data_IF_179642746588
#
_entry.id   IF_179642746588
#
_cell.length_a   1.000
_cell.length_b   1.000
_cell.length_c   1.000
_cell.angle_alpha   90.00
_cell.angle_beta   90.00
_cell.angle_gamma   90.00
#
_symmetry.space_group_name_H-M   'P 1'
#
loop_
_entity.id
_entity.type
_entity.pdbx_description
1 polymer ?
#
# COMPACT_ATOMS: atom_id res chain seq x y z
N UNK A 1 -1.93 -29.19 3.07
CA UNK A 1 -2.07 -29.17 4.56
C UNK A 1 -2.11 -27.50 5.28
N UNK A 2 -3.23 -27.20 5.61
CA UNK A 2 -3.64 -25.77 6.06
C UNK A 2 -2.76 -25.56 7.44
N UNK A 3 -1.96 -24.35 7.46
CA UNK A 3 -1.32 -23.59 8.67
C UNK A 3 -2.08 -22.91 8.75
N UNK A 4 -3.40 -23.57 9.63
CA UNK A 4 -4.11 -22.41 10.69
C UNK A 4 -3.41 -21.73 11.16
N UNK A 5 -2.55 -20.70 11.68
CA UNK A 5 -1.95 -20.12 12.51
C UNK A 5 -3.07 -19.61 13.51
N UNK A 6 -3.43 -20.06 15.01
CA UNK A 6 -4.20 -19.99 16.47
C UNK A 6 -4.24 -18.45 16.84
N UNK A 7 -5.49 -17.70 17.45
CA UNK A 7 -5.13 -16.69 18.11
C UNK A 7 -4.75 -17.08 19.41
N UNK A 8 -3.82 -16.30 19.72
CA UNK A 8 -3.44 -16.20 20.94
C UNK A 8 -3.99 -15.39 22.09
N UNK A 9 -5.38 -15.78 22.88
CA UNK A 9 -5.65 -14.34 23.80
C UNK A 9 -5.24 -15.01 25.10
N UNK A 10 -4.48 -14.58 26.42
CA UNK A 10 -4.28 -14.78 27.69
C UNK A 10 -4.31 -13.33 27.92
N UNK A 11 -5.01 -12.88 28.85
CA UNK A 11 -5.08 -13.03 29.91
C UNK A 11 -6.84 -12.69 30.65
N UNK A 12 -6.98 -13.69 31.20
CA UNK A 12 -8.17 -13.47 32.13
C UNK A 12 -9.40 -12.66 32.66
N UNK A 13 -10.46 -13.20 32.45
CA UNK A 13 -11.57 -12.43 33.14
C UNK A 13 -12.67 -12.43 32.55
N UNK A 14 -13.66 -13.79 32.60
CA UNK A 14 -15.11 -14.17 32.62
C UNK A 14 -16.00 -13.22 31.57
N UNK A 15 -16.20 -14.45 30.85
CA UNK A 15 -17.61 -13.92 29.99
C UNK A 15 -17.68 -12.98 28.79
N UNK A 16 -16.48 -12.03 27.92
CA UNK A 16 -16.82 -11.54 27.31
C UNK A 16 -15.23 -11.86 26.22
N UNK A 17 -15.45 -11.95 24.59
CA UNK A 17 -15.23 -12.28 23.50
C UNK A 17 -13.35 -12.03 23.52
N UNK A 18 -12.79 -12.60 22.92
CA UNK A 18 -11.41 -12.87 22.34
C UNK A 18 -11.31 -11.05 22.13
N UNK A 19 -11.14 -10.03 22.61
CA UNK A 19 -11.37 -8.73 22.06
C UNK A 19 -10.12 -7.96 21.53
N UNK A 20 -9.16 -8.42 20.67
CA UNK A 20 -7.71 -7.67 19.88
C UNK A 20 -8.16 -6.41 20.31
N UNK A 21 -6.91 -6.10 20.61
CA UNK A 21 -6.25 -4.40 21.47
C UNK A 21 -6.33 -3.63 20.54
N UNK A 22 -7.22 -2.48 20.31
CA UNK A 22 -6.85 -1.44 18.82
C UNK A 22 -4.92 -1.19 18.70
N UNK A 23 -4.20 -1.39 19.66
CA UNK A 23 -2.71 -0.92 19.66
C UNK A 23 -2.30 -1.94 18.51
N UNK A 24 -2.49 -3.70 19.28
CA UNK A 24 -1.88 -5.10 18.31
C UNK A 24 -2.50 -4.63 17.53
N UNK A 25 -3.53 -4.31 16.95
CA UNK A 25 -4.02 -4.11 15.58
C UNK A 25 -3.53 -3.20 14.73
N UNK A 26 -2.76 -1.62 15.45
CA UNK A 26 -2.02 -0.97 14.66
C UNK A 26 -0.44 -1.47 14.88
N UNK A 27 -0.13 -2.01 15.79
CA UNK A 27 1.21 -3.12 15.59
C UNK A 27 1.33 -3.74 13.96
N UNK A 28 0.83 -4.64 14.07
CA UNK A 28 0.64 -5.53 13.23
C UNK A 28 0.03 -4.83 11.73
N UNK A 29 -0.43 -3.93 12.02
CA UNK A 29 -0.66 -2.89 10.60
C UNK A 29 0.92 -2.09 10.21
N UNK A 30 1.45 -1.49 11.15
CA UNK A 30 2.79 -0.85 11.15
C UNK A 30 3.61 -1.66 10.26
N UNK A 31 3.71 -3.12 11.20
CA UNK A 31 4.92 -3.99 10.65
C UNK A 31 4.55 -3.95 8.82
N UNK A 32 2.96 -4.65 8.74
CA UNK A 32 2.90 -5.01 7.10
C UNK A 32 3.24 -3.33 6.49
N UNK A 33 2.44 -2.56 6.99
CA UNK A 33 2.63 -1.49 6.04
C UNK A 33 4.39 -1.00 5.87
N UNK A 34 5.16 -0.80 6.60
CA UNK A 34 6.25 -1.25 6.67
C UNK A 34 7.36 -2.43 5.63
N UNK A 35 6.65 -3.69 5.68
CA UNK A 35 7.25 -4.93 5.02
C UNK A 35 7.43 -4.83 3.10
N UNK A 36 5.63 -3.77 3.01
CA UNK A 36 4.98 -3.72 2.17
C UNK A 36 5.99 -2.42 1.16
N UNK A 37 6.58 -1.96 2.34
CA UNK A 37 6.70 -0.51 1.38
C UNK A 37 8.56 -0.47 1.15
N UNK A 38 8.82 -1.49 1.92
CA UNK A 38 10.81 -2.22 1.49
C UNK A 38 10.48 -3.36 0.56
N UNK A 39 9.60 -4.35 -0.03
CA UNK A 39 9.48 -4.65 -1.16
C UNK A 39 9.63 -3.75 -2.37
N UNK A 40 8.17 -3.11 -2.00
CA UNK A 40 7.70 -2.34 -3.14
C UNK A 40 8.95 -1.22 -3.59
N UNK A 41 9.56 -0.73 -2.87
CA UNK A 41 11.81 -0.21 -3.09
C UNK A 41 12.58 -1.07 -3.55
N UNK A 42 12.29 -2.41 -3.20
CA UNK A 42 13.52 -3.32 -3.73
C UNK A 42 13.21 -3.73 -5.11
N UNK A 43 11.35 -3.95 -5.41
CA UNK A 43 11.35 -4.20 -6.58
C UNK A 43 10.98 -2.96 -7.93
N UNK A 44 10.96 -2.10 -6.97
CA UNK A 44 11.36 -0.84 -8.01
C UNK A 44 12.88 -0.31 -8.44
N UNK A 45 13.79 -0.84 -7.51
CA UNK A 45 15.00 -0.60 -7.81
C UNK A 45 15.58 -1.90 -8.83
N UNK A 46 15.44 -3.36 -8.54
CA UNK A 46 15.37 -4.12 -9.16
C UNK A 46 15.06 -3.91 -10.92
N UNK A 47 13.77 -3.44 -11.37
CA UNK A 47 13.17 -3.37 -12.42
C UNK A 47 14.05 -1.63 -12.87
N UNK A 48 14.25 -0.83 -12.34
CA UNK A 48 15.23 0.28 -12.93
C UNK A 48 16.51 -0.09 -13.12
N UNK A 49 17.08 -0.53 -11.82
CA UNK A 49 18.74 -1.18 -12.73
C UNK A 49 18.64 -2.04 -14.25
N UNK A 50 17.91 -2.68 -14.56
CA UNK A 50 17.84 -3.87 -15.33
C UNK A 50 17.38 -3.63 -16.55
N UNK A 51 15.87 -2.30 -16.65
CA UNK A 51 15.45 -2.26 -17.85
C UNK A 51 15.56 -0.61 -18.06
N UNK A 52 15.77 0.40 -16.82
CA UNK A 52 15.60 1.85 -17.39
C UNK A 52 16.83 2.58 -17.84
N UNK A 53 18.26 1.49 -17.94
CA UNK A 53 19.33 1.94 -18.48
C UNK A 53 19.01 1.79 -19.98
N UNK A 54 19.11 3.14 -20.41
CA UNK A 54 18.96 3.80 -21.88
C UNK A 54 17.73 3.95 -22.41
N UNK A 55 16.73 3.63 -21.60
CA UNK A 55 14.91 3.97 -21.90
C UNK A 55 14.22 5.12 -20.95
N UNK A 56 15.08 5.91 -20.58
CA UNK A 56 14.88 7.16 -19.02
C UNK A 56 13.66 7.45 -19.06
N UNK A 57 13.11 6.42 -18.67
CA UNK A 57 11.65 6.03 -18.49
C UNK A 57 11.06 7.21 -16.96
N UNK A 58 11.96 7.78 -16.56
CA UNK A 58 12.16 8.81 -15.49
C UNK A 58 11.56 10.03 -15.71
N UNK A 59 12.26 10.32 -17.06
CA UNK A 59 11.75 11.33 -17.81
C UNK A 59 10.09 11.77 -18.30
N UNK A 60 10.04 10.41 -18.62
CA UNK A 60 8.28 10.47 -18.96
C UNK A 60 7.68 10.39 -17.82
N UNK A 61 8.09 9.82 -16.98
CA UNK A 61 7.48 9.48 -15.46
C UNK A 61 7.12 10.66 -14.71
N UNK A 62 6.96 12.19 -15.25
CA UNK A 62 6.97 13.52 -14.64
C UNK A 62 5.32 13.33 -14.32
N UNK A 63 4.31 12.96 -15.08
CA UNK A 63 3.23 12.98 -15.22
C UNK A 63 2.30 11.97 -14.12
N UNK A 64 1.81 12.77 -12.94
CA UNK A 64 0.93 12.32 -11.50
C UNK A 64 -0.07 10.83 -12.16
N UNK A 65 0.73 10.33 -10.91
CA UNK A 65 0.12 9.02 -9.60
C UNK A 65 -1.75 9.11 -10.30
N UNK A 66 -2.28 7.96 -10.30
CA UNK A 66 -3.46 7.93 -10.11
C UNK A 66 -4.07 8.48 -8.90
N UNK A 67 -3.56 8.73 -7.88
CA UNK A 67 -3.72 8.85 -6.22
C UNK A 67 -3.47 10.42 -6.31
N UNK A 68 -2.98 11.03 -7.22
CA UNK A 68 -2.53 12.36 -7.30
C UNK A 68 -3.67 13.24 -7.13
N UNK A 69 -5.06 13.11 -7.36
CA UNK A 69 -6.07 13.89 -6.64
C UNK A 69 -6.46 14.08 -5.22
N UNK A 70 -5.64 12.74 -4.63
CA UNK A 70 -6.21 12.77 -2.96
C UNK A 70 -5.20 13.62 -2.73
N UNK A 71 -5.82 14.56 -1.82
CA UNK A 71 -5.17 15.54 -0.90
C UNK A 71 -4.75 15.21 0.20
N UNK A 72 -3.07 14.29 -0.12
CA UNK A 72 -2.10 13.91 1.27
C UNK A 72 -1.35 15.23 1.40
N UNK A 73 -1.22 14.70 2.62
CA UNK A 73 -0.22 15.54 2.97
C UNK A 73 1.05 15.21 2.67
N UNK A 74 1.83 16.39 1.85
CA UNK A 74 3.36 16.08 0.90
C UNK A 74 4.30 15.91 2.16
N UNK A 75 4.34 16.19 3.05
CA UNK A 75 5.38 16.80 4.49
C UNK A 75 4.63 16.01 6.07
N UNK A 76 5.68 15.66 6.75
CA UNK A 76 5.22 15.88 8.42
C UNK A 76 4.48 16.24 8.61
N UNK A 77 5.07 17.88 8.47
CA UNK A 77 4.28 18.78 9.37
C UNK A 77 3.00 18.59 9.22
N UNK A 78 2.70 19.04 8.01
CA UNK A 78 1.18 19.08 7.35
C UNK A 78 0.50 17.67 7.51
N UNK A 79 1.52 16.14 7.68
CA UNK A 79 0.53 15.11 7.97
C UNK A 79 0.61 15.19 9.73
N UNK A 80 0.92 15.71 10.68
CA UNK A 80 1.10 16.46 11.97
C UNK A 80 -0.23 17.02 12.18
N UNK A 81 -0.50 17.82 11.60
CA UNK A 81 -1.89 18.51 11.21
C UNK A 81 -3.08 18.19 11.56
N UNK A 82 -2.70 17.02 10.47
CA UNK A 82 -4.76 16.28 10.49
C UNK A 82 -4.76 15.14 11.34
N UNK A 83 -6.42 15.18 11.32
CA UNK A 83 -6.54 14.34 12.89
C UNK A 83 -6.36 13.11 12.49
N UNK A 84 -6.91 12.34 13.14
CA UNK A 84 -6.01 10.84 13.40
C UNK A 84 -7.24 9.87 12.54
N UNK A 85 -8.72 10.53 12.21
CA UNK A 85 -9.72 9.83 11.60
C UNK A 85 -9.66 10.18 10.34
N UNK A 86 -8.90 11.32 9.63
CA UNK A 86 -8.77 11.50 8.46
C UNK A 86 -7.78 11.09 8.29
N UNK A 87 -6.93 11.27 8.64
CA UNK A 87 -5.60 10.11 8.43
C UNK A 87 -5.77 8.66 7.94
N UNK A 88 -6.66 8.37 9.10
CA UNK A 88 -6.81 7.06 8.73
C UNK A 88 -7.62 6.80 7.14
N UNK A 89 -8.61 7.09 7.05
CA UNK A 89 -9.51 7.44 5.91
C UNK A 89 -8.76 7.65 4.52
N UNK A 90 -7.42 8.76 4.76
CA UNK A 90 -7.20 8.73 3.47
C UNK A 90 -6.07 7.55 3.50
N UNK A 91 -5.38 7.06 4.33
CA UNK A 91 -4.66 5.23 4.25
C UNK A 91 -5.88 4.53 3.61
N UNK A 92 -6.80 4.24 4.35
CA UNK A 92 -7.68 3.46 3.84
C UNK A 92 -7.94 3.32 2.22
N UNK A 93 -8.04 5.00 1.85
CA UNK A 93 -8.54 5.23 0.52
C UNK A 93 -7.05 4.97 -0.76
N UNK A 94 -5.59 5.34 -0.18
CA UNK A 94 -4.85 4.76 -0.76
C UNK A 94 -4.63 3.12 -1.04
N UNK A 95 -5.57 2.63 0.11
CA UNK A 95 -4.86 1.08 -0.11
C UNK A 95 -5.75 0.44 -1.33
N UNK A 96 -7.14 1.25 -0.92
CA UNK A 96 -8.52 0.80 -2.12
C UNK A 96 -8.20 1.13 -3.34
N UNK A 97 -7.44 2.16 -3.97
CA UNK A 97 -7.21 3.32 -5.03
C UNK A 97 -5.79 1.99 -5.85
N UNK A 98 -4.98 1.09 -4.83
CA UNK A 98 -4.10 0.35 -5.13
C UNK A 98 -4.61 -1.22 -5.54
N UNK A 99 -5.85 -1.75 -5.53
CA UNK A 99 -6.32 -2.97 -5.42
C UNK A 99 -6.56 -3.48 -6.62
N UNK A 100 -6.61 -2.56 -7.72
CA UNK A 100 -6.67 -3.22 -9.28
C UNK A 100 -5.74 -2.80 -9.97
N UNK A 101 -4.76 -1.64 -9.58
CA UNK A 101 -3.61 -1.96 -10.39
C UNK A 101 -2.39 -2.62 -10.15
N UNK A 102 -2.92 -3.02 -8.89
CA UNK A 102 -1.41 -4.53 -8.17
C UNK A 102 -1.98 -5.66 -8.94
N UNK A 103 -3.29 -5.74 -8.89
CA UNK A 103 -3.58 -7.17 -9.75
C UNK A 103 -3.58 -7.09 -11.08
N UNK A 104 -3.06 -5.63 -11.77
CA UNK A 104 -2.90 -5.48 -13.31
C UNK A 104 -1.08 -5.76 -13.35
N UNK A 105 -0.36 -5.04 -12.55
CA UNK A 105 0.80 -4.91 -12.31
C UNK A 105 1.70 -6.58 -11.97
N UNK A 106 0.81 -7.32 -11.14
CA UNK A 106 0.88 -9.07 -11.01
C UNK A 106 0.73 -9.61 -12.58
N UNK A 107 0.35 -9.07 -13.41
CA UNK A 107 -0.63 -9.77 -14.50
C UNK A 107 0.78 -9.53 -15.75
N UNK A 108 1.08 -8.46 -15.27
CA UNK A 108 2.17 -7.87 -16.11
C UNK A 108 3.17 -8.54 -15.90
N UNK A 109 3.87 -8.59 -14.93
CA UNK A 109 5.20 -9.18 -14.61
C UNK A 109 4.96 -10.30 -14.76
N UNK A 110 3.93 -11.17 -15.31
CA UNK A 110 4.29 -12.62 -15.70
C UNK A 110 4.32 -12.39 -17.34
N UNK A 111 4.30 -11.90 -17.93
CA UNK A 111 4.12 -10.98 -19.31
C UNK A 111 5.92 -10.36 -20.04
N UNK A 112 6.62 -9.99 -18.63
CA UNK A 112 7.72 -9.35 -19.46
C UNK A 112 8.44 -10.68 -19.47
N UNK A 113 9.35 -10.51 -20.64
CA UNK A 113 9.96 -11.64 -21.34
C UNK A 113 11.34 -11.06 -20.64
N UNK A 114 11.99 -12.28 -20.33
CA UNK A 114 13.09 -12.20 -19.06
C UNK A 114 12.89 -11.86 -17.90
N UNK A 115 11.73 -11.54 -17.16
CA UNK A 115 11.14 -10.96 -16.27
C UNK A 115 11.75 -12.08 -14.83
N UNK A 116 13.15 -11.10 -14.09
CA UNK A 116 14.20 -12.52 -13.03
C UNK A 116 12.73 -12.31 -12.34
N UNK A 117 13.01 -13.65 -11.54
CA UNK A 117 12.21 -14.59 -10.77
C UNK A 117 11.99 -13.47 -9.23
N UNK A 118 13.00 -12.59 -9.18
CA UNK A 118 13.24 -11.57 -8.45
C UNK A 118 11.64 -10.46 -8.19
N UNK A 119 11.49 -10.50 -9.37
CA UNK A 119 10.53 -8.97 -9.51
C UNK A 119 9.28 -9.67 -9.51
N UNK A 120 8.80 -10.84 -10.40
CA UNK A 120 7.87 -11.77 -10.24
C UNK A 120 7.56 -11.87 -9.06
N UNK A 121 7.77 -12.41 -7.82
CA UNK A 121 7.84 -13.25 -6.16
C UNK A 121 7.12 -11.78 -5.41
N UNK A 122 8.36 -10.91 -5.28
CA UNK A 122 7.82 -9.24 -5.35
C UNK A 122 6.64 -8.76 -5.30
N UNK A 123 6.51 -8.86 -6.91
CA UNK A 123 4.97 -8.25 -7.75
C UNK A 123 3.35 -9.11 -6.62
N UNK A 124 3.81 -10.46 -6.47
CA UNK A 124 2.91 -11.13 -6.04
C UNK A 124 2.81 -11.00 -4.73
N UNK A 125 3.60 -11.09 -3.88
CA UNK A 125 3.55 -11.12 -2.16
C UNK A 125 3.41 -9.75 -1.67
N UNK A 126 3.83 -8.03 -2.50
CA UNK A 126 3.10 -6.71 -2.14
C UNK A 126 1.62 -7.13 -2.32
N UNK A 127 0.70 -8.14 -3.06
CA UNK A 127 -0.51 -8.33 -3.76
C UNK A 127 -1.45 -8.45 -2.64
N UNK A 128 -0.24 -9.62 -1.81
CA UNK A 128 -1.21 -10.28 -0.97
C UNK A 128 -1.14 -9.70 0.32
N UNK A 129 -0.18 -9.34 0.98
CA UNK A 129 -0.19 -8.25 1.59
C UNK A 129 -0.86 -7.14 1.51
N UNK A 130 -0.70 -6.11 0.85
CA UNK A 130 -1.99 -5.17 0.66
C UNK A 130 -3.21 -5.32 1.14
N UNK A 131 -3.93 -6.34 0.40
CA UNK A 131 -5.18 -7.18 0.73
C UNK A 131 -5.11 -7.67 2.15
N UNK A 132 -3.99 -8.03 2.58
CA UNK A 132 -4.19 -8.01 4.36
C UNK A 132 -4.30 -7.12 5.18
N UNK A 133 -3.44 -6.23 4.81
CA UNK A 133 -3.49 -4.71 5.48
C UNK A 133 -4.62 -4.00 5.72
N UNK A 134 -5.35 -4.30 4.10
CA UNK A 134 -6.71 -3.54 3.77
C UNK A 134 -7.79 -3.94 4.63
N UNK A 135 -8.04 -5.72 4.53
CA UNK A 135 -8.39 -6.27 5.72
C UNK A 135 -8.31 -5.47 7.09
N UNK A 136 -7.27 -5.56 7.52
CA UNK A 136 -6.49 -4.99 8.85
C UNK A 136 -6.75 -3.66 8.97
N UNK A 137 -7.07 -2.82 8.23
CA UNK A 137 -7.04 -1.46 8.19
C UNK A 137 -9.17 -1.08 8.62
N UNK A 138 -9.56 -1.62 7.74
CA UNK A 138 -11.09 -2.02 7.47
C UNK A 138 -11.44 -2.47 9.26
N UNK A 139 -10.83 -3.40 9.93
CA UNK A 139 -10.94 -3.57 11.19
C UNK A 139 -10.78 -2.68 11.86
N UNK A 140 -9.60 -1.61 11.80
CA UNK A 140 -9.43 -0.38 12.86
C UNK A 140 -10.32 0.88 12.60
N UNK A 141 -10.48 0.80 11.19
CA UNK A 141 -11.15 2.11 11.31
C UNK A 141 -12.56 1.90 11.49
N UNK A 142 -13.25 0.45 11.79
CA UNK A 142 -14.40 -0.02 12.36
C UNK A 142 -14.37 0.46 13.90
N UNK A 143 -13.66 0.54 14.31
CA UNK A 143 -13.18 0.57 15.73
C UNK A 143 -12.66 1.85 16.36
N UNK A 144 -12.60 2.68 15.75
CA UNK A 144 -12.54 3.89 15.96
C UNK A 144 -13.31 5.15 15.14
N UNK A 145 -13.84 4.63 14.15
CA UNK A 145 -14.76 5.16 13.63
C UNK A 145 -16.31 5.27 13.26
N UNK A 146 -16.82 3.44 13.78
CA UNK A 146 -17.75 3.01 13.89
C UNK A 146 -18.11 2.62 12.49
N UNK A 147 -19.83 2.90 12.25
CA UNK A 147 -19.67 2.90 10.61
C UNK A 147 -18.98 3.60 9.63
N UNK A 148 -17.84 2.99 8.58
CA UNK A 148 -17.96 3.61 7.74
C UNK A 148 -19.05 3.59 6.72
N UNK A 149 -19.40 4.55 6.35
CA UNK A 149 -20.22 5.61 5.59
C UNK A 149 -19.47 4.43 4.11
N UNK A 150 -20.65 5.04 3.09
CA UNK A 150 -19.97 4.49 1.52
C UNK A 150 -19.13 5.38 1.17
N UNK A 151 -18.03 5.51 1.50
CA UNK A 151 -16.85 6.17 1.04
C UNK A 151 -16.60 6.06 -0.14
N UNK A 152 -16.04 6.81 -1.10
CA UNK A 152 -16.22 7.14 -2.16
C UNK A 152 -14.50 6.65 -2.49
N UNK A 153 -13.87 5.62 -3.40
CA UNK A 153 -12.88 5.22 -3.80
C UNK A 153 -11.95 6.09 -4.78
N UNK A 154 -11.12 6.20 -5.34
CA UNK A 154 -10.80 6.71 -6.59
C UNK A 154 -10.95 5.31 -7.01
N UNK A 155 -11.48 5.51 -8.28
CA UNK A 155 -11.37 4.07 -9.73
C UNK A 155 -10.31 4.48 -10.53
N UNK A 156 -9.32 3.31 -10.29
CA UNK A 156 -7.89 3.30 -10.98
C UNK A 156 -8.52 3.35 -12.70
N UNK A 157 -8.35 4.38 -13.17
CA UNK A 157 -8.79 4.45 -15.59
C UNK A 157 -8.54 2.96 -15.78
N UNK A 158 -7.51 2.41 -15.35
CA UNK A 158 -6.00 1.45 -16.12
C UNK A 158 -4.93 2.20 -16.77
N UNK A 159 -4.38 1.97 -17.77
CA UNK A 159 -2.58 2.44 -17.78
C UNK A 159 -3.08 3.29 -19.22
N UNK A 160 -2.85 4.66 -19.21
CA UNK A 160 -2.84 4.96 -20.96
C UNK A 160 -2.27 4.34 -21.94
N UNK A 161 -3.01 3.83 -22.97
CA UNK A 161 -2.04 2.92 -24.02
C UNK A 161 -1.63 4.13 -25.44
N UNK A 162 -0.99 4.81 -25.38
CA UNK A 162 -0.37 5.34 -26.65
C UNK A 162 0.21 4.42 -27.48
N UNK A 163 -0.40 4.06 -28.23
CA UNK A 163 0.10 3.08 -28.68
C UNK A 163 0.86 3.29 -30.28
N UNK A 164 2.52 3.41 -29.70
CA UNK A 164 3.34 4.02 -30.87
C UNK A 164 4.72 2.77 -30.80
N UNK A 165 4.97 1.74 -29.89
CA UNK A 165 5.97 0.62 -29.26
C UNK A 165 5.43 -0.15 -28.20
N UNK A 166 4.62 -1.04 -28.68
CA UNK A 166 3.98 -2.28 -27.87
C UNK A 166 4.99 -2.84 -26.30
N UNK A 167 6.24 -2.99 -26.69
CA UNK A 167 7.19 -3.47 -25.81
C UNK A 167 7.77 -2.05 -24.91
N UNK A 168 8.11 -0.56 -25.55
CA UNK A 168 8.48 0.46 -24.71
C UNK A 168 7.47 1.06 -23.96
N UNK A 169 5.96 0.86 -24.37
CA UNK A 169 4.84 1.09 -23.88
C UNK A 169 4.45 0.40 -22.22
N UNK A 170 4.87 -0.76 -23.09
CA UNK A 170 4.75 -1.80 -21.82
C UNK A 170 5.54 -1.91 -20.34
N UNK A 171 6.54 -2.02 -21.11
CA UNK A 171 7.95 -1.30 -19.71
C UNK A 171 7.73 0.14 -18.73
N UNK A 172 7.68 1.22 -19.63
CA UNK A 172 6.84 1.81 -19.22
C UNK A 172 5.77 2.31 -18.30
N UNK A 173 4.15 1.46 -18.71
CA UNK A 173 3.23 1.53 -17.65
C UNK A 173 3.80 0.87 -16.65
N UNK A 174 4.65 -0.50 -17.00
CA UNK A 174 4.99 -1.38 -15.59
C UNK A 174 5.81 -0.58 -14.52
N UNK A 175 6.80 0.29 -15.02
CA UNK A 175 7.87 1.48 -14.34
C UNK A 175 7.10 2.56 -13.67
N UNK A 176 6.06 2.67 -14.42
CA UNK A 176 4.99 4.29 -14.03
C UNK A 176 4.57 3.44 -12.54
N UNK A 177 3.44 2.10 -13.06
CA UNK A 177 2.97 1.95 -11.36
C UNK A 177 4.03 1.36 -10.54
N UNK A 178 5.09 0.95 -10.64
CA UNK A 178 6.07 0.59 -9.66
C UNK A 178 6.47 2.02 -8.93
N UNK A 179 6.92 2.68 -9.42
CA UNK A 179 7.19 4.73 -9.16
C UNK A 179 6.14 4.61 -8.36
N UNK A 180 5.01 4.55 -9.10
CA UNK A 180 4.11 5.44 -8.18
C UNK A 180 3.32 4.56 -7.04
N UNK A 181 3.11 3.07 -7.07
CA UNK A 181 3.22 2.22 -5.82
C UNK A 181 4.16 2.60 -4.48
N UNK A 182 5.51 2.75 -4.94
CA UNK A 182 6.84 3.13 -4.11
C UNK A 182 6.42 4.35 -2.93
N UNK A 183 5.68 5.36 -3.73
CA UNK A 183 5.44 6.60 -3.16
C UNK A 183 4.59 6.43 -2.51
N UNK A 184 3.42 5.83 -2.77
CA UNK A 184 2.23 5.64 -1.93
C UNK A 184 2.28 4.65 -0.76
N UNK A 185 3.11 3.67 -0.96
CA UNK A 185 3.26 2.37 0.11
C UNK A 185 4.17 3.26 0.84
N UNK A 186 4.99 3.96 0.90
CA UNK A 186 6.02 5.41 1.68
C UNK A 186 4.89 6.31 2.50
N UNK A 187 3.80 6.80 1.99
CA UNK A 187 3.04 7.68 2.72
C UNK A 187 1.98 6.39 3.51
N UNK A 188 1.84 5.63 2.98
CA UNK A 188 0.90 4.63 3.97
C UNK A 188 1.65 4.46 5.16
N UNK A 189 2.75 3.65 4.93
CA UNK A 189 3.58 3.21 6.20
C UNK A 189 3.72 4.54 7.50
N UNK A 190 3.93 5.65 6.90
CA UNK A 190 4.53 7.23 7.72
C UNK A 190 2.83 7.20 8.49
N UNK A 191 1.97 7.39 7.75
CA UNK A 191 0.55 7.41 8.31
C UNK A 191 0.33 6.30 9.21
N UNK A 192 0.52 5.50 8.91
CA UNK A 192 0.29 3.85 10.08
C UNK A 192 1.28 4.26 11.60
N UNK A 193 2.42 5.17 10.98
CA UNK A 193 3.19 4.94 12.34
C UNK A 193 3.05 6.12 13.07
N UNK A 194 2.41 7.33 12.27
CA UNK A 194 1.75 8.24 12.72
C UNK A 194 0.49 8.40 14.07
N UNK A 195 -0.75 7.47 13.30
CA UNK A 195 -1.79 6.70 13.51
C UNK A 195 -1.44 6.35 15.40
N UNK A 196 -0.32 5.17 15.18
CA UNK A 196 -0.38 4.30 16.36
C UNK A 196 0.54 5.16 17.33
N UNK A 197 1.10 6.22 16.76
CA UNK A 197 1.95 7.31 17.92
C UNK A 197 0.92 7.98 18.77
N UNK A 198 -0.20 8.44 17.84
CA UNK A 198 -0.91 9.39 18.56
C UNK A 198 -2.29 8.77 19.40
N UNK A 199 -2.63 7.51 18.48
CA UNK A 199 -3.78 6.76 19.77
C UNK A 199 -3.03 5.74 20.56
N UNK A 200 -2.22 5.34 20.32
CA UNK A 200 -1.35 3.90 21.79
C UNK A 200 -0.74 4.68 22.35
N UNK A 201 0.04 6.33 22.35
CA UNK A 201 1.25 6.44 23.22
C UNK A 201 1.25 7.91 23.60
N UNK A 202 -0.19 8.66 22.98
CA UNK A 202 -0.42 9.44 23.56
C UNK A 202 0.58 10.82 22.69
N UNK A 203 1.01 10.34 21.72
CA UNK A 203 1.92 11.44 20.87
C UNK A 203 3.17 11.49 21.17
N UNK A 204 3.81 10.55 22.27
CA UNK A 204 5.41 10.31 22.41
C UNK A 204 5.82 8.84 22.04
N UNK A 205 6.42 9.27 20.51
CA UNK A 205 7.41 8.75 20.18
C UNK A 205 8.45 9.95 19.38
#
# INVERSE_FOLDING_TARGET
MGVTSLPICTNGGSGDGCQILLGELLDRAVMLSHYIHSLSTDMFNDFDERYNRGHQFINRAINTCHTASLNTPEDKEQALQIKHEELLTLALRLLHSWRDPLLHLMSEAQRIEEAPDTILWKAMEVEEQVKSLLEGMEKIARKVQGNLGREFFPQWSGPETLLADPTYDRLFSFYHLLHCFRRDSHKIDNYLKLLKCRMVTGGSC
#
